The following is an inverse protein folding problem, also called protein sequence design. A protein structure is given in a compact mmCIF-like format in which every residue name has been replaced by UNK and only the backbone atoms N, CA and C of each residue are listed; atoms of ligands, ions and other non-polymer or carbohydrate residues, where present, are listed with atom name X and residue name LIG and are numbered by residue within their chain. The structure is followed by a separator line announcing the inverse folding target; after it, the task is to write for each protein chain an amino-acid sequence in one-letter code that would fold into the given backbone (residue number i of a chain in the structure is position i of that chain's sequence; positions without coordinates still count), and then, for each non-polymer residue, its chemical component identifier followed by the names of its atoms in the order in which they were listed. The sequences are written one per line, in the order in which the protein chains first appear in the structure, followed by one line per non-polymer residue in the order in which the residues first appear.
data_IF_447264506589
#
_entry.id   IF_447264506589
#
_cell.length_a   1.000
_cell.length_b   1.000
_cell.length_c   1.000
_cell.angle_alpha   90.00
_cell.angle_beta   90.00
_cell.angle_gamma   90.00
#
_symmetry.space_group_name_H-M   'P 1'
#
loop_
_entity.id
_entity.type
_entity.pdbx_description
1 polymer ?
#
# COMPACT_ATOMS: atom_id res chain seq x y z
N UNK A 1 25.70 18.87 -18.01
CA UNK A 1 26.29 18.58 -16.13
C UNK A 1 24.56 18.38 -15.61
N UNK A 2 23.77 19.11 -15.65
CA UNK A 2 22.73 18.80 -15.14
C UNK A 2 21.48 17.90 -14.92
N UNK A 3 22.00 17.38 -16.37
CA UNK A 3 21.05 16.15 -16.52
C UNK A 3 21.63 15.03 -15.45
N UNK A 4 22.46 15.12 -15.17
CA UNK A 4 23.26 13.73 -14.18
C UNK A 4 23.01 13.92 -12.35
N UNK A 5 22.73 15.35 -12.27
CA UNK A 5 22.02 15.84 -10.91
C UNK A 5 20.66 15.84 -10.53
N UNK A 6 19.96 15.73 -11.56
CA UNK A 6 18.69 15.90 -11.45
C UNK A 6 18.00 13.56 -11.48
N UNK A 7 18.84 13.23 -12.22
CA UNK A 7 18.57 11.69 -12.24
C UNK A 7 19.03 11.27 -10.81
N UNK A 8 20.20 11.54 -9.67
CA UNK A 8 20.79 11.08 -9.25
C UNK A 8 19.65 11.81 -7.98
N UNK A 9 19.39 12.46 -8.03
CA UNK A 9 18.17 13.40 -7.14
C UNK A 9 16.86 12.39 -6.75
N UNK A 10 16.74 12.12 -8.25
CA UNK A 10 15.22 10.90 -8.10
C UNK A 10 15.97 10.07 -7.98
N UNK A 11 17.16 9.21 -7.70
CA UNK A 11 16.92 7.85 -7.62
C UNK A 11 17.46 8.35 -5.85
N UNK A 12 17.95 9.24 -5.45
CA UNK A 12 18.04 9.18 -3.77
C UNK A 12 16.46 9.32 -3.42
N UNK A 13 15.46 10.12 -3.61
CA UNK A 13 13.73 9.77 -3.57
C UNK A 13 13.67 8.67 -3.69
N UNK A 14 13.71 7.77 -4.48
CA UNK A 14 13.04 6.52 -4.85
C UNK A 14 13.97 6.08 -3.69
N UNK A 15 14.90 5.71 -3.34
CA UNK A 15 15.46 4.96 -2.18
C UNK A 15 14.84 5.21 -1.12
N UNK A 16 14.99 6.79 -0.48
CA UNK A 16 14.29 7.35 0.26
C UNK A 16 12.62 6.94 0.41
N UNK A 17 12.21 6.93 -0.61
CA UNK A 17 10.49 5.93 -0.08
C UNK A 17 10.82 4.52 -0.14
N UNK A 18 11.88 3.75 -0.73
CA UNK A 18 11.86 2.05 -0.63
C UNK A 18 11.75 2.30 1.07
N UNK A 19 12.48 2.92 1.67
CA UNK A 19 13.08 2.91 3.04
C UNK A 19 12.23 2.64 4.48
N UNK A 20 10.51 3.10 4.07
CA UNK A 20 9.43 2.77 4.84
C UNK A 20 8.50 2.13 4.07
N UNK A 21 8.32 0.32 4.95
CA UNK A 21 7.12 -0.31 4.29
C UNK A 21 5.97 0.05 5.41
N UNK A 22 4.66 0.49 5.32
CA UNK A 22 2.98 0.69 5.98
C UNK A 22 2.04 -0.42 5.04
N UNK A 23 2.23 -1.33 6.08
CA UNK A 23 0.86 -2.05 5.42
C UNK A 23 -0.43 -2.19 6.71
N UNK A 24 -1.57 -1.66 6.66
CA UNK A 24 -2.58 -1.69 7.27
C UNK A 24 -3.87 -2.91 6.46
N UNK A 25 -4.56 -3.18 7.49
CA UNK A 25 -5.36 -4.26 7.15
C UNK A 25 -7.18 -3.41 8.12
N UNK A 26 -7.84 -3.70 7.54
CA UNK A 26 -8.81 -3.13 7.79
C UNK A 26 -9.97 -3.75 7.65
N UNK A 27 -11.34 -4.27 8.64
CA UNK A 27 -12.20 -4.91 8.56
C UNK A 27 -13.40 -3.76 8.56
N UNK A 28 -14.47 -4.03 7.62
CA UNK A 28 -16.08 -3.86 7.72
C UNK A 28 -16.85 -3.13 6.91
N UNK A 29 -17.29 -2.10 7.02
CA UNK A 29 -18.22 -1.76 5.72
C UNK A 29 -17.47 -0.63 4.95
N UNK A 30 -17.40 -0.29 3.80
CA UNK A 30 -16.91 0.48 2.84
C UNK A 30 -18.25 1.30 2.07
N UNK A 31 -18.90 2.03 2.20
CA UNK A 31 -20.16 2.70 1.34
C UNK A 31 -19.67 3.35 0.69
N UNK A 32 -19.30 3.22 -0.51
CA UNK A 32 -19.16 4.24 -1.66
C UNK A 32 -19.67 5.24 -2.35
N UNK A 33 -20.43 6.55 -2.08
CA UNK A 33 -21.28 6.79 -3.23
C UNK A 33 -20.20 7.54 -4.04
N UNK A 34 -21.06 6.29 -5.64
CA UNK A 34 -20.31 6.73 -7.12
C UNK A 34 -21.28 7.36 -7.78
N UNK A 35 -21.13 8.55 -7.63
CA UNK A 35 -21.90 9.34 -8.82
C UNK A 35 -20.80 9.43 -9.78
N UNK A 36 -21.45 9.04 -10.86
CA UNK A 36 -20.06 9.06 -12.36
C UNK A 36 -19.53 8.32 -12.93
N UNK A 37 -19.72 6.87 -12.36
CA UNK A 37 -18.59 5.80 -12.96
C UNK A 37 -19.36 4.76 -13.75
N UNK A 38 -20.64 5.18 -14.04
CA UNK A 38 -21.20 4.48 -15.30
C UNK A 38 -20.40 5.34 -16.59
N UNK A 39 -19.74 4.73 -17.57
CA UNK A 39 -19.98 5.15 -18.80
C UNK A 39 -21.34 4.81 -19.56
N UNK A 40 -21.80 6.14 -20.45
CA UNK A 40 -22.96 5.93 -21.22
C UNK A 40 -23.08 4.78 -22.01
N UNK A 41 -21.94 3.52 -22.01
CA UNK A 41 -22.00 2.59 -23.34
C UNK A 41 -21.82 1.36 -22.51
N UNK A 42 -22.63 0.39 -22.42
CA UNK A 42 -22.23 -0.79 -21.86
C UNK A 42 -22.21 -1.39 -20.51
N UNK A 43 -22.24 -1.26 -19.45
CA UNK A 43 -22.09 -0.95 -17.99
C UNK A 43 -21.05 -2.01 -17.26
N UNK A 44 -19.85 -1.65 -18.21
CA UNK A 44 -18.32 -2.22 -17.78
C UNK A 44 -17.70 -0.94 -17.46
N UNK A 45 -17.65 -1.40 -15.07
CA UNK A 45 -16.98 -0.68 -14.34
C UNK A 45 -15.56 -0.41 -14.92
N UNK A 46 -15.10 0.43 -14.75
CA UNK A 46 -14.03 1.48 -15.45
C UNK A 46 -13.32 1.41 -13.90
N UNK A 47 -12.54 0.47 -12.98
CA UNK A 47 -11.70 0.00 -11.62
C UNK A 47 -10.99 1.12 -11.71
N UNK A 48 -10.52 1.36 -12.95
CA UNK A 48 -9.13 2.88 -12.61
C UNK A 48 -10.02 3.99 -12.34
N UNK A 49 -11.20 4.35 -12.97
CA UNK A 49 -11.83 5.70 -13.17
C UNK A 49 -12.11 5.48 -11.31
N UNK A 50 -12.93 4.08 -10.79
CA UNK A 50 -13.29 3.80 -9.66
C UNK A 50 -12.29 4.15 -8.21
N UNK A 51 -10.92 3.84 -8.98
CA UNK A 51 -10.46 3.93 -7.92
C UNK A 51 -9.31 5.30 -7.74
N UNK A 52 -9.86 6.61 -9.09
CA UNK A 52 -9.63 7.68 -9.18
C UNK A 52 -10.34 8.66 -8.46
N UNK A 53 -11.95 7.89 -8.72
CA UNK A 53 -12.77 8.73 -8.01
C UNK A 53 -13.35 8.17 -6.80
N UNK A 54 -12.91 7.26 -6.05
CA UNK A 54 -12.38 7.40 -4.38
C UNK A 54 -11.97 8.35 -3.94
N UNK A 55 -12.26 9.35 -4.53
CA UNK A 55 -12.74 10.38 -3.34
C UNK A 55 -13.69 11.32 -2.71
N UNK A 56 -14.44 10.15 -2.97
CA UNK A 56 -15.43 10.02 -2.09
C UNK A 56 -15.47 10.63 -0.54
N UNK A 57 -16.63 11.52 0.04
CA UNK A 57 -16.37 11.46 1.63
C UNK A 57 -16.49 9.88 2.12
N UNK A 58 -16.23 9.52 2.89
CA UNK A 58 -16.50 8.13 3.41
C UNK A 58 -18.22 8.79 4.05
N UNK A 59 -19.00 8.02 3.57
CA UNK A 59 -20.21 8.07 4.43
C UNK A 59 -19.78 8.09 6.04
N UNK A 60 -19.64 8.89 7.06
CA UNK A 60 -19.02 8.57 8.27
C UNK A 60 -20.57 7.59 8.94
N UNK A 61 -22.00 8.37 8.83
CA UNK A 61 -23.17 7.20 9.08
C UNK A 61 -22.99 6.01 8.75
N UNK A 62 -22.78 5.23 7.82
CA UNK A 62 -23.03 4.24 7.19
C UNK A 62 -21.34 3.15 7.36
N UNK A 63 -20.08 3.77 7.01
CA UNK A 63 -19.18 3.02 7.18
C UNK A 63 -18.87 3.04 8.33
N UNK A 64 -18.26 1.82 8.50
CA UNK A 64 -17.37 1.40 10.18
C UNK A 64 -16.36 0.63 9.56
N UNK A 65 -15.05 1.12 10.01
CA UNK A 65 -14.20 0.40 9.60
C UNK A 65 -13.32 0.26 11.08
N UNK A 66 -12.69 -1.10 11.25
CA UNK A 66 -11.85 -1.31 12.36
C UNK A 66 -10.55 -2.27 11.92
N UNK A 67 -9.22 -1.34 12.00
CA UNK A 67 -8.18 -1.75 12.29
C UNK A 67 -7.80 -2.86 12.54
N UNK A 68 -7.57 -4.11 12.24
CA UNK A 68 -7.16 -5.46 12.42
C UNK A 68 -5.55 -5.50 12.90
N UNK A 69 -4.84 -5.03 11.31
CA UNK A 69 -3.66 -4.80 11.93
C UNK A 69 -2.97 -4.01 11.08
N UNK A 70 -1.97 -3.50 11.63
CA UNK A 70 -0.80 -2.44 11.01
C UNK A 70 0.39 -3.04 11.28
N UNK A 71 1.09 -2.85 10.37
CA UNK A 71 2.45 -2.99 10.19
C UNK A 71 3.86 -2.12 9.62
N UNK A 72 4.33 -1.15 10.60
CA UNK A 72 5.31 -0.61 10.05
C UNK A 72 6.93 -1.28 9.73
N UNK A 73 7.25 -1.28 8.78
CA UNK A 73 9.13 -1.52 9.15
C UNK A 73 9.82 -0.50 8.47
N UNK A 74 10.30 0.09 9.28
CA UNK A 74 12.14 0.98 8.44
C UNK A 74 13.28 0.16 8.07
N UNK A 75 13.85 0.59 7.30
CA UNK A 75 15.20 0.35 6.70
C UNK A 75 15.83 -0.38 7.66
N UNK A 76 15.66 0.49 9.04
CA UNK A 76 17.50 -0.21 9.97
C UNK A 76 16.63 -1.61 10.31
N UNK A 77 15.60 -2.35 10.23
CA UNK A 77 14.75 -2.96 10.13
C UNK A 77 13.43 -3.12 11.78
N UNK A 78 13.71 -2.28 12.23
CA UNK A 78 12.63 -1.51 13.62
C UNK A 78 11.49 -1.61 12.45
N UNK A 79 10.70 -2.79 13.25
CA UNK A 79 9.19 -3.23 12.60
C UNK A 79 8.54 -3.36 14.16
N UNK A 80 7.64 -1.94 14.04
CA UNK A 80 6.38 -2.33 14.38
C UNK A 80 4.91 -2.74 14.45
N UNK A 81 4.32 -3.62 15.56
CA UNK A 81 3.22 -4.37 14.46
C UNK A 81 2.61 -3.71 15.59
N UNK A 82 0.80 -3.84 14.93
CA UNK A 82 -0.28 -3.42 16.47
C UNK A 82 -0.97 -4.31 15.66
N UNK A 83 -1.52 -5.39 16.55
CA UNK A 83 -2.90 -6.11 16.06
C UNK A 83 -3.94 -6.17 16.69
N UNK A 84 -5.38 -6.13 16.49
CA UNK A 84 -6.16 -5.91 17.43
C UNK A 84 -6.60 -7.15 18.18
N UNK A 85 -6.62 -6.96 19.70
CA UNK A 85 -7.02 -8.01 21.02
C UNK A 85 -8.28 -8.65 20.61
N UNK A 86 -8.24 -10.33 20.84
CA UNK A 86 -9.98 -11.23 20.70
C UNK A 86 -10.21 -11.16 19.16
N UNK A 87 -9.34 -11.23 18.01
CA UNK A 87 -9.66 -11.58 16.47
C UNK A 87 -10.64 -12.71 16.66
N UNK A 88 -11.92 -12.22 15.74
CA UNK A 88 -12.72 -13.81 15.40
C UNK A 88 -12.29 -14.16 14.04
N UNK A 89 -12.66 -15.62 13.86
CA UNK A 89 -12.29 -15.90 13.26
C UNK A 89 -12.12 -15.70 11.26
N UNK A 90 -12.64 -14.69 11.07
CA UNK A 90 -13.07 -14.01 9.72
C UNK A 90 -11.75 -13.13 9.77
N UNK A 91 -11.62 -12.25 11.36
CA UNK A 91 -10.36 -11.73 11.21
C UNK A 91 -9.00 -12.50 11.01
N UNK A 92 -9.03 -13.48 11.79
CA UNK A 92 -7.69 -14.32 11.85
C UNK A 92 -7.81 -14.31 10.27
N UNK A 93 -8.17 -14.25 9.22
CA UNK A 93 -7.82 -15.00 7.97
C UNK A 93 -7.11 -13.47 7.58
N UNK A 94 -8.25 -12.57 7.89
CA UNK A 94 -7.46 -11.05 6.98
C UNK A 94 -6.23 -11.03 7.93
N UNK A 95 -5.95 -11.03 9.31
CA UNK A 95 -4.50 -11.48 9.95
C UNK A 95 -3.36 -12.13 8.80
N UNK A 96 -4.02 -12.95 8.47
CA UNK A 96 -2.79 -14.24 7.92
C UNK A 96 -2.53 -13.51 6.39
N UNK A 97 -3.40 -13.00 5.82
CA UNK A 97 -3.20 -12.41 4.69
C UNK A 97 -2.44 -11.24 4.75
N UNK A 98 -2.50 -10.40 6.16
CA UNK A 98 -1.52 -9.20 6.41
C UNK A 98 -0.45 -9.72 6.45
N UNK A 99 -0.42 -10.31 7.04
CA UNK A 99 1.25 -11.31 7.08
C UNK A 99 2.06 -11.70 5.95
N UNK A 100 0.92 -12.32 4.96
CA UNK A 100 1.52 -12.54 3.38
C UNK A 100 1.88 -11.19 2.63
N UNK A 101 1.24 -10.50 2.73
CA UNK A 101 0.90 -9.62 2.17
C UNK A 101 2.26 -8.48 2.05
N UNK A 102 2.69 -8.48 4.11
CA UNK A 102 3.40 -7.63 5.00
C UNK A 102 5.09 -8.37 4.07
N UNK A 103 4.86 -9.83 3.90
CA UNK A 103 6.19 -10.87 3.42
C UNK A 103 6.03 -10.35 1.63
N UNK A 104 5.56 -10.78 1.12
CA UNK A 104 5.29 -9.86 -0.46
C UNK A 104 6.02 -8.86 -0.77
N UNK A 105 5.69 -7.79 0.37
CA UNK A 105 5.89 -6.22 -0.13
C UNK A 105 7.27 -6.15 0.58
N UNK A 106 7.91 -6.56 1.44
CA UNK A 106 9.15 -6.93 2.02
C UNK A 106 9.76 -7.25 0.57
N UNK A 107 9.82 -8.24 0.06
CA UNK A 107 10.21 -8.97 -0.75
C UNK A 107 10.30 -8.30 -2.39
N UNK A 108 9.33 -7.97 -2.66
CA UNK A 108 9.24 -7.04 -3.27
C UNK A 108 10.51 -5.54 -3.43
N UNK A 109 10.06 -4.96 -2.79
CA UNK A 109 11.02 -4.36 -2.32
C UNK A 109 12.57 -4.29 -2.07
N UNK A 110 13.22 -5.62 -1.68
CA UNK A 110 14.32 -5.81 -1.60
C UNK A 110 14.61 -6.57 -3.03
N UNK A 111 13.73 -6.84 -3.83
CA UNK A 111 14.42 -7.17 -5.00
C UNK A 111 14.32 -5.85 -6.11
N UNK A 112 13.83 -4.87 -5.86
CA UNK A 112 13.78 -3.20 -6.55
C UNK A 112 14.74 -2.43 -5.88
N UNK A 113 15.79 -2.74 -4.70
CA UNK A 113 16.17 -2.40 -3.75
C UNK A 113 17.74 -3.17 -4.93
N UNK A 114 17.90 -4.25 -4.71
CA UNK A 114 19.02 -5.01 -5.88
C UNK A 114 18.71 -4.60 -6.75
N UNK A 115 17.62 -4.44 -7.75
CA UNK A 115 18.05 -4.12 -8.99
C UNK A 115 18.46 -2.64 -8.88
N UNK A 116 18.13 -1.32 -8.46
CA UNK A 116 18.59 -0.01 -8.50
C UNK A 116 20.19 -0.39 -8.05
N UNK A 117 20.79 -0.90 -7.01
CA UNK A 117 21.59 -1.05 -6.79
C UNK A 117 23.25 -1.95 -7.79
N UNK A 118 22.23 -2.66 -8.57
CA UNK A 118 22.80 -2.84 -9.80
C UNK A 118 22.65 -1.93 -11.07
N UNK A 119 21.98 -1.39 -11.24
CA UNK A 119 21.78 -0.41 -12.37
C UNK A 119 22.87 0.93 -12.17
N UNK A 120 23.04 1.24 -10.48
CA UNK A 120 24.20 1.96 -9.94
C UNK A 120 25.53 1.74 -10.20
N UNK A 121 25.89 0.41 -9.83
CA UNK A 121 26.87 -0.25 -10.13
C UNK A 121 27.95 -0.36 -8.92
N UNK A 122 27.17 -0.20 -8.52
CA UNK A 122 27.20 -0.51 -6.99
C UNK A 122 26.85 -1.63 -6.63
N UNK A 123 27.68 -3.14 -6.67
CA UNK A 123 27.59 -4.23 -6.45
C UNK A 123 28.28 -4.63 -5.25
N UNK A 124 27.27 -5.31 -4.11
CA UNK A 124 27.45 -5.70 -3.23
C UNK A 124 28.92 -6.73 -3.26
#
# INVERSE_FOLDING_TARGET
MAASTKAKSKLEAIVDDLTSLDVVTFSGDLVVDLKDITTEENGTINFQDVMKNIKGKVDRDESSFTAIAATHIALDKDTVQFVKEGLTEDEQRLFHLHLEAVDTAVSARAAMISSLMRIAGLNG
#
